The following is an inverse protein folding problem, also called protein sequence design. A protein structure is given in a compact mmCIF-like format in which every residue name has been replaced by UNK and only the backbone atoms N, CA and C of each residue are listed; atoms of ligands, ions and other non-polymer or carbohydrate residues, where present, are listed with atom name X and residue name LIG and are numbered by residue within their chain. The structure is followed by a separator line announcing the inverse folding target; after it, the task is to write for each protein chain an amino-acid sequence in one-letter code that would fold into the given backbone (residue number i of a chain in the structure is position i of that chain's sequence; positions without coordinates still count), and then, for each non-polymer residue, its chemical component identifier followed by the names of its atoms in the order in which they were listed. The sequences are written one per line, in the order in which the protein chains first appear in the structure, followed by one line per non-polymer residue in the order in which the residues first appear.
data_IF_949930768463
#
_entry.id   IF_949930768463
#
_cell.length_a   1.000
_cell.length_b   1.000
_cell.length_c   1.000
_cell.angle_alpha   90.00
_cell.angle_beta   90.00
_cell.angle_gamma   90.00
#
_symmetry.space_group_name_H-M   'P 1'
#
loop_
_entity.id
_entity.type
_entity.pdbx_description
1 polymer ?
#
# COMPACT_ATOMS: atom_id res chain seq x y z
N UNK A 1 26.04 3.54 19.57
CA UNK A 1 24.59 3.44 18.36
C UNK A 1 24.25 1.71 18.30
N UNK A 2 23.75 1.43 18.21
CA UNK A 2 23.05 0.08 18.27
C UNK A 2 23.32 -0.84 17.19
N UNK A 3 23.67 -1.95 17.44
CA UNK A 3 23.54 -2.79 16.27
C UNK A 3 22.59 -2.73 15.52
N UNK A 4 21.65 -2.52 15.73
CA UNK A 4 20.07 -2.52 14.91
C UNK A 4 20.15 -1.85 13.97
N UNK A 5 20.72 -0.72 14.40
CA UNK A 5 20.70 0.77 13.24
C UNK A 5 22.13 0.60 11.98
N UNK A 6 22.88 0.21 12.97
CA UNK A 6 24.19 -0.02 12.44
C UNK A 6 23.63 -0.84 10.83
N UNK A 7 22.99 -1.99 11.38
CA UNK A 7 22.85 -3.26 9.95
C UNK A 7 21.96 -2.57 9.48
N UNK A 8 21.06 -1.67 9.73
CA UNK A 8 19.70 -1.69 8.56
C UNK A 8 20.85 -0.25 7.90
N UNK A 9 21.05 0.60 8.20
CA UNK A 9 22.22 1.92 7.43
C UNK A 9 22.97 1.06 6.42
N UNK A 10 23.98 0.06 6.94
CA UNK A 10 24.48 -0.82 5.69
C UNK A 10 23.79 -1.40 4.41
N UNK A 11 22.37 -2.26 5.46
CA UNK A 11 21.91 -2.79 4.14
C UNK A 11 21.30 -2.01 3.28
N UNK A 12 20.76 -0.43 4.16
CA UNK A 12 20.28 0.41 2.43
C UNK A 12 21.19 1.22 1.84
N UNK A 13 22.44 1.45 2.34
CA UNK A 13 24.00 1.75 1.55
C UNK A 13 24.16 0.80 0.63
N UNK A 14 24.04 -0.80 1.09
CA UNK A 14 24.30 -1.52 -0.17
C UNK A 14 23.54 -1.86 -1.21
N UNK A 15 22.73 -1.38 -0.74
CA UNK A 15 21.10 -1.54 -1.69
C UNK A 15 20.75 -0.42 -3.01
N UNK A 16 21.46 0.71 -2.76
CA UNK A 16 21.56 1.94 -3.81
C UNK A 16 22.73 1.77 -4.26
N UNK A 17 23.45 0.35 -4.88
CA UNK A 17 24.50 0.58 -5.50
C UNK A 17 25.03 1.28 -6.42
N UNK A 18 23.55 1.74 -7.47
CA UNK A 18 23.92 2.60 -8.32
C UNK A 18 24.05 4.28 -8.04
N UNK A 19 23.53 4.51 -7.14
CA UNK A 19 22.98 5.83 -6.81
C UNK A 19 23.63 6.88 -5.82
N UNK A 20 23.13 8.25 -5.74
CA UNK A 20 23.50 8.94 -4.68
C UNK A 20 23.70 8.16 -2.88
N UNK A 21 24.80 8.99 -2.23
CA UNK A 21 24.77 7.90 -1.01
C UNK A 21 23.50 8.80 -0.14
N UNK A 22 23.29 7.99 0.68
CA UNK A 22 22.32 7.93 1.99
C UNK A 22 22.38 9.82 2.62
N UNK A 23 23.91 9.98 2.32
CA UNK A 23 24.30 11.28 3.47
C UNK A 23 23.92 12.30 1.94
N UNK A 24 23.58 12.51 0.35
CA UNK A 24 23.76 13.41 0.05
C UNK A 24 22.49 13.20 -0.66
N UNK A 25 21.42 12.26 -0.08
CA UNK A 25 20.39 12.67 0.04
C UNK A 25 19.65 12.86 1.27
N UNK A 26 20.34 13.13 1.81
CA UNK A 26 19.62 14.17 3.18
C UNK A 26 20.28 15.30 3.47
N UNK A 27 21.35 16.05 2.58
CA UNK A 27 21.71 17.10 2.41
C UNK A 27 20.95 18.17 1.35
N UNK A 28 20.36 17.60 0.62
CA UNK A 28 19.64 18.32 -0.50
C UNK A 28 18.93 17.65 -1.29
N UNK A 29 17.51 18.36 -0.93
CA UNK A 29 16.44 18.03 -1.56
C UNK A 29 15.94 17.35 -3.21
N UNK A 30 16.74 18.70 -3.53
CA UNK A 30 16.90 18.48 -5.23
C UNK A 30 17.55 16.90 -5.26
N UNK A 31 18.65 16.29 -4.78
CA UNK A 31 19.47 15.53 -5.34
C UNK A 31 18.27 14.23 -5.22
N UNK A 32 17.29 14.22 -3.62
CA UNK A 32 16.27 13.24 -3.77
C UNK A 32 15.00 13.50 -4.96
N UNK A 33 15.18 14.43 -5.36
CA UNK A 33 13.87 14.73 -5.96
C UNK A 33 14.02 14.19 -7.83
N UNK A 34 15.70 14.38 -8.25
CA UNK A 34 16.31 13.97 -9.58
C UNK A 34 16.54 12.60 -9.41
N UNK A 35 16.76 12.12 -8.50
CA UNK A 35 17.26 10.33 -7.55
C UNK A 35 15.87 9.64 -7.85
N UNK A 36 14.39 10.02 -7.30
CA UNK A 36 12.96 9.46 -7.41
C UNK A 36 12.54 9.83 -8.76
N UNK A 37 12.44 11.03 -9.82
CA UNK A 37 12.14 11.17 -11.12
C UNK A 37 13.10 9.99 -11.72
N UNK A 38 14.45 9.47 -11.57
CA UNK A 38 15.09 8.69 -12.27
C UNK A 38 14.86 7.22 -11.60
N UNK A 39 14.46 6.89 -10.70
CA UNK A 39 14.46 5.70 -10.16
C UNK A 39 12.60 5.21 -10.00
N UNK A 40 12.15 6.04 -9.90
CA UNK A 40 10.75 5.54 -9.77
C UNK A 40 10.57 4.64 -10.69
N UNK A 41 9.70 3.78 -10.27
CA UNK A 41 8.95 2.51 -11.17
C UNK A 41 7.56 1.87 -10.30
N UNK A 42 6.60 1.59 -11.87
CA UNK A 42 5.50 1.34 -11.26
C UNK A 42 5.51 -0.48 -10.62
N UNK A 43 4.75 -0.39 -9.27
CA UNK A 43 5.04 -1.82 -8.37
C UNK A 43 3.57 -2.75 -8.32
N UNK A 44 2.72 -2.28 -9.46
CA UNK A 44 1.61 -3.06 -10.36
C UNK A 44 0.48 -3.39 -8.86
N UNK A 45 0.77 -3.05 -7.92
CA UNK A 45 0.32 -3.31 -6.63
C UNK A 45 -1.10 -1.80 -6.28
N UNK A 46 -1.87 -1.90 -7.47
CA UNK A 46 -3.03 -0.84 -7.48
C UNK A 46 -4.13 -1.49 -6.05
N UNK A 47 -4.31 -0.64 -5.36
CA UNK A 47 -5.12 -0.55 -3.94
C UNK A 47 -5.83 0.47 -3.79
N UNK A 48 -6.87 0.64 -2.44
CA UNK A 48 -7.69 1.46 -1.44
C UNK A 48 -8.83 2.13 -2.80
N UNK A 49 -8.75 2.16 -4.14
CA UNK A 49 -9.39 3.12 -4.97
C UNK A 49 -11.07 3.08 -5.30
N UNK A 50 -11.77 1.33 -4.06
CA UNK A 50 -12.95 1.46 -3.78
C UNK A 50 -12.85 1.55 -2.04
N UNK A 51 -12.17 2.18 -1.22
CA UNK A 51 -11.51 1.52 -0.04
C UNK A 51 -12.83 1.54 0.88
N UNK A 52 -12.72 0.54 2.23
CA UNK A 52 -13.71 0.30 2.84
C UNK A 52 -13.47 1.59 3.96
N UNK A 53 -14.67 2.10 4.22
CA UNK A 53 -14.47 2.56 5.80
C UNK A 53 -16.08 3.14 6.32
N UNK A 54 -16.28 3.79 6.65
CA UNK A 54 -17.86 4.25 7.53
C UNK A 54 -18.19 5.00 6.59
N UNK A 55 -19.33 5.05 6.74
CA UNK A 55 -20.56 5.45 5.56
C UNK A 55 -20.15 7.19 5.69
N UNK A 56 -20.34 7.65 6.80
CA UNK A 56 -20.17 9.20 7.18
C UNK A 56 -18.59 9.71 6.24
N UNK A 57 -17.45 8.60 5.92
CA UNK A 57 -16.93 9.26 5.64
C UNK A 57 -16.73 9.50 4.08
N UNK A 58 -16.32 10.69 3.19
CA UNK A 58 -16.66 11.21 1.84
C UNK A 58 -15.85 10.35 1.24
N UNK A 59 -14.60 9.51 1.53
CA UNK A 59 -13.73 8.71 0.81
C UNK A 59 -13.91 7.81 0.83
N UNK A 60 -15.09 7.06 1.82
CA UNK A 60 -15.16 5.37 1.25
C UNK A 60 -16.18 5.47 0.53
N UNK A 61 -16.32 4.25 -0.32
CA UNK A 61 -16.58 3.61 -1.44
C UNK A 61 -17.52 2.59 -0.70
N UNK A 62 -16.79 1.31 0.13
CA UNK A 62 -17.81 0.25 0.36
C UNK A 62 -17.56 0.24 2.49
N UNK A 63 -18.38 -0.65 2.74
CA UNK A 63 -18.55 -1.61 3.75
C UNK A 63 -17.29 -2.51 4.57
N UNK A 64 -17.13 -2.83 5.22
CA UNK A 64 -15.99 -4.07 5.64
C UNK A 64 -15.97 -5.61 4.75
N UNK A 65 -17.81 -5.37 4.58
CA UNK A 65 -18.41 -6.54 3.85
C UNK A 65 -17.91 -6.20 2.18
N UNK A 66 -17.25 -5.22 1.60
CA UNK A 66 -17.73 -4.71 0.86
C UNK A 66 -18.37 -4.26 -0.25
N UNK A 67 -19.53 -3.85 0.40
CA UNK A 67 -20.99 -3.17 0.09
C UNK A 67 -20.81 -2.19 -0.64
N UNK A 68 -20.99 -2.22 -1.93
CA UNK A 68 -20.95 -0.36 -2.26
C UNK A 68 -21.73 0.41 -1.48
N UNK A 69 -21.78 1.40 -0.95
CA UNK A 69 -22.56 2.59 -0.48
C UNK A 69 -23.44 3.22 -1.49
N UNK A 70 -24.74 3.05 -1.67
CA UNK A 70 -25.67 3.68 -2.33
C UNK A 70 -26.29 2.74 -3.44
N UNK A 71 -25.46 1.36 -3.28
CA UNK A 71 -26.20 0.74 -4.04
C UNK A 71 -25.96 -1.05 -3.91
N UNK A 72 -27.56 -1.09 -4.23
CA UNK A 72 -27.93 -2.56 -3.97
C UNK A 72 -27.61 -3.66 -4.96
N UNK A 73 -27.10 -4.58 -4.35
CA UNK A 73 -26.85 -6.02 -4.74
C UNK A 73 -25.10 -6.02 -5.06
N UNK A 74 -24.58 -5.08 -4.98
CA UNK A 74 -23.28 -4.96 -5.73
C UNK A 74 -22.03 -5.14 -4.34
N UNK A 75 -21.32 -5.85 -4.49
CA UNK A 75 -19.81 -5.91 -4.06
C UNK A 75 -18.26 -5.61 -4.57
N UNK A 76 -17.41 -4.98 -4.03
CA UNK A 76 -16.19 -5.15 -4.20
C UNK A 76 -15.17 -5.99 -3.33
N UNK A 77 -14.60 -6.45 -4.62
CA UNK A 77 -13.84 -8.19 -3.59
C UNK A 77 -12.02 -8.10 -3.79
N UNK A 78 -11.61 -7.00 -4.09
CA UNK A 78 -10.25 -7.13 -4.30
C UNK A 78 -9.15 -5.98 -3.30
N UNK A 79 -8.22 -6.00 -4.20
CA UNK A 79 -7.18 -5.08 -3.39
C UNK A 79 -7.75 -3.76 -2.81
N UNK A 80 -8.70 -3.17 -3.90
CA UNK A 80 -9.00 -1.65 -4.17
C UNK A 80 -9.65 -1.43 -2.47
N UNK A 81 -10.64 -2.55 -1.85
CA UNK A 81 -11.08 -2.17 -0.71
C UNK A 81 -10.60 -1.78 0.16
N UNK A 82 -9.00 -2.16 0.57
CA UNK A 82 -8.02 -1.73 1.31
C UNK A 82 -8.10 -0.26 1.98
N UNK A 83 -8.51 -0.04 3.16
CA UNK A 83 -8.37 1.65 3.80
C UNK A 83 -7.24 2.12 3.57
N UNK A 84 -6.17 1.72 3.52
CA UNK A 84 -4.43 1.98 3.02
C UNK A 84 -3.79 1.38 2.54
N UNK A 85 -2.78 1.67 1.64
CA UNK A 85 -1.68 1.05 0.87
C UNK A 85 -0.87 0.13 2.22
N UNK A 86 -0.68 -1.03 2.11
CA UNK A 86 -0.06 -1.94 2.87
C UNK A 86 1.50 -1.59 2.42
N UNK A 87 2.26 -1.39 3.21
CA UNK A 87 3.66 -1.73 3.50
C UNK A 87 4.62 -3.01 3.16
N UNK A 88 3.86 -3.74 2.20
CA UNK A 88 4.08 -5.05 2.03
C UNK A 88 3.26 -5.59 0.52
N UNK A 89 3.63 -6.83 0.21
CA UNK A 89 3.22 -7.45 -0.67
C UNK A 89 1.66 -7.24 -1.17
N UNK A 90 1.08 -7.22 -1.61
CA UNK A 90 -0.78 -7.31 -1.64
C UNK A 90 -1.22 -8.39 -1.97
N UNK A 91 -0.60 -9.57 -2.70
CA UNK A 91 -0.82 -10.64 -3.06
C UNK A 91 -2.14 -11.64 -1.55
N UNK A 92 -1.02 -11.95 -0.78
CA UNK A 92 -1.57 -12.29 -0.01
C UNK A 92 -2.74 -11.93 1.05
N UNK A 93 -2.80 -10.62 0.88
CA UNK A 93 -3.66 -9.12 1.84
C UNK A 93 -4.80 -9.37 0.45
N UNK A 94 -4.78 -9.59 -0.36
CA UNK A 94 -6.01 -10.03 -1.24
C UNK A 94 -6.59 -11.32 -1.49
N UNK A 95 -6.12 -11.80 -1.22
CA UNK A 95 -6.79 -13.50 -1.22
C UNK A 95 -7.35 -13.54 -0.10
N UNK A 96 -6.80 -13.19 1.40
CA UNK A 96 -7.39 -12.95 2.48
C UNK A 96 -9.06 -12.14 2.22
N UNK A 97 -8.78 -10.67 1.39
CA UNK A 97 -10.04 -10.08 1.03
C UNK A 97 -11.05 -10.96 0.45
N UNK A 98 -10.60 -11.89 -0.51
CA UNK A 98 -11.47 -12.86 -1.02
C UNK A 98 -12.42 -13.67 -0.32
N UNK A 99 -11.45 -14.30 0.56
CA UNK A 99 -11.75 -15.40 1.20
C UNK A 99 -13.06 -14.89 2.09
N UNK A 100 -12.15 -13.86 2.87
CA UNK A 100 -13.62 -13.31 4.19
C UNK A 100 -14.96 -13.03 3.78
N UNK A 101 -14.25 -12.35 2.14
CA UNK A 101 -15.85 -11.69 1.48
C UNK A 101 -16.48 -12.95 1.13
N UNK A 102 -16.07 -13.99 0.88
CA UNK A 102 -16.72 -14.96 -0.25
C UNK A 102 -17.51 -15.72 1.44
N UNK A 103 -17.04 -15.88 2.13
CA UNK A 103 -17.67 -16.60 3.51
C UNK A 103 -18.87 -15.36 3.93
N UNK A 104 -18.58 -14.48 3.68
CA UNK A 104 -19.90 -13.29 4.50
C UNK A 104 -20.88 -13.58 3.23
N UNK A 105 -20.64 -13.77 2.34
CA UNK A 105 -22.02 -13.79 1.08
C UNK A 105 -22.23 -15.51 1.36
N UNK A 106 -21.31 -16.14 1.34
CA UNK A 106 -22.31 -17.69 1.77
C UNK A 106 -23.52 -17.42 2.98
N UNK A 107 -22.59 -17.29 3.60
CA UNK A 107 -23.27 -16.87 5.05
C UNK A 107 -25.02 -15.88 5.02
N UNK A 108 -25.28 -15.51 4.25
CA UNK A 108 -26.41 -14.41 3.79
C UNK A 108 -28.09 -15.59 3.05
#
# INVERSE_FOLDING_TARGET
MDASSFMRRWIIENMIADGPSIKDLMEDDSTIEQWIRKTVLGHWHASCTCRMGREEDPGAVTDPSGRVYGVSGLRVCDASIMPMVPCANTNISTIMIGEKISASILAE
#
